data_IF_666577660107
#
_entry.id   IF_666577660107
#
_cell.length_a   1.000
_cell.length_b   1.000
_cell.length_c   1.000
_cell.angle_alpha   90.00
_cell.angle_beta   90.00
_cell.angle_gamma   90.00
#
_symmetry.space_group_name_H-M   'P 1'
#
loop_
_entity.id
_entity.type
_entity.pdbx_description
1 polymer ?
#
# COMPACT_ATOMS: atom_id res chain seq x y z
N UNK A 1 4.82 25.77 -0.62
CA UNK A 1 6.04 25.02 -0.66
C UNK A 1 6.22 24.28 0.60
N UNK A 2 6.38 23.18 0.89
CA UNK A 2 6.75 22.35 1.61
C UNK A 2 8.13 22.54 2.47
N UNK A 3 8.53 22.81 3.56
CA UNK A 3 9.61 23.23 4.31
C UNK A 3 10.69 21.66 4.55
N UNK A 4 11.99 21.38 4.30
CA UNK A 4 12.61 19.77 4.59
C UNK A 4 11.98 19.27 6.04
N UNK A 5 11.49 20.31 7.23
CA UNK A 5 10.62 19.58 8.28
C UNK A 5 9.73 19.70 8.48
N UNK A 6 8.80 20.06 7.16
CA UNK A 6 7.49 19.66 7.19
C UNK A 6 6.99 18.41 7.09
N UNK A 7 6.24 17.83 6.93
CA UNK A 7 5.22 16.32 7.15
C UNK A 7 4.67 16.88 5.76
N UNK A 8 5.11 15.62 4.48
CA UNK A 8 4.51 15.58 3.49
C UNK A 8 2.76 15.43 3.49
N UNK A 9 2.22 14.97 4.74
CA UNK A 9 0.79 15.12 5.39
C UNK A 9 0.83 15.04 6.96
N UNK A 10 0.16 16.84 6.65
CA UNK A 10 -0.09 17.48 8.07
C UNK A 10 -1.41 17.04 8.96
N UNK A 11 -1.48 17.34 10.16
CA UNK A 11 -3.13 17.31 10.32
C UNK A 11 -3.72 18.93 10.06
N UNK A 12 -4.90 18.83 9.99
CA UNK A 12 -5.98 19.71 9.28
C UNK A 12 -7.35 19.62 10.98
N UNK A 13 -7.29 20.90 11.02
CA UNK A 13 -8.20 21.58 12.04
C UNK A 13 -9.72 21.57 11.65
N UNK A 14 -10.49 21.71 12.55
CA UNK A 14 -12.01 21.48 11.42
C UNK A 14 -12.90 22.54 11.07
N UNK A 15 -11.69 23.08 11.60
CA UNK A 15 -11.52 24.93 10.30
C UNK A 15 -11.04 24.92 9.34
N UNK A 16 -9.84 23.72 9.12
CA UNK A 16 -9.32 23.64 7.45
C UNK A 16 -7.74 24.76 7.85
N UNK A 17 -7.37 24.85 9.32
CA UNK A 17 -6.01 25.17 9.41
C UNK A 17 -5.27 24.03 9.20
N UNK A 18 -3.85 23.77 8.73
CA UNK A 18 -3.32 23.26 8.38
C UNK A 18 -1.93 23.61 9.35
N UNK A 19 -1.92 22.08 10.37
CA UNK A 19 -0.60 22.47 11.10
C UNK A 19 0.40 20.86 10.56
N UNK A 20 1.71 21.24 10.42
CA UNK A 20 2.74 20.69 10.00
C UNK A 20 3.40 19.64 11.11
N UNK A 21 2.47 18.60 11.41
CA UNK A 21 2.64 17.59 12.26
C UNK A 21 1.96 16.22 11.58
N UNK A 22 2.32 15.29 11.96
CA UNK A 22 2.58 14.03 11.42
C UNK A 22 0.74 13.58 12.25
N UNK A 23 0.43 13.42 11.15
CA UNK A 23 -0.73 12.62 10.75
C UNK A 23 -1.23 11.66 11.63
N UNK A 24 -2.24 11.12 12.62
CA UNK A 24 -2.12 9.86 12.98
C UNK A 24 -2.41 8.85 12.16
N UNK A 25 -1.86 7.70 12.16
CA UNK A 25 -2.18 6.71 11.34
C UNK A 25 -3.38 6.35 11.39
N UNK A 26 -4.34 6.18 12.30
CA UNK A 26 -5.81 6.44 12.43
C UNK A 26 -6.57 7.20 11.71
N UNK A 27 -6.07 8.71 11.23
CA UNK A 27 -6.56 9.94 10.99
C UNK A 27 -6.21 9.65 9.30
N UNK A 28 -5.03 8.88 9.11
CA UNK A 28 -4.74 8.56 7.88
C UNK A 28 -5.58 7.74 7.26
N UNK A 29 -6.13 6.43 7.53
CA UNK A 29 -6.56 5.36 7.63
C UNK A 29 -8.10 5.70 6.97
N UNK A 30 -8.68 6.86 7.66
CA UNK A 30 -10.13 7.16 7.82
C UNK A 30 -10.10 8.49 6.52
N UNK A 31 -9.10 9.17 6.30
CA UNK A 31 -8.74 10.22 5.29
C UNK A 31 -9.13 9.42 4.09
N UNK A 32 -8.17 8.18 3.56
CA UNK A 32 -8.28 7.52 2.59
C UNK A 32 -9.18 7.08 2.40
N UNK A 33 -9.88 6.36 3.77
CA UNK A 33 -11.53 5.71 2.93
C UNK A 33 -12.03 6.46 2.39
N UNK A 34 -12.17 7.71 3.35
CA UNK A 34 -13.59 8.96 3.11
C UNK A 34 -13.02 9.58 1.50
N UNK A 35 -11.16 9.51 1.12
CA UNK A 35 -12.10 9.99 -0.20
C UNK A 35 -11.72 9.26 -1.79
N UNK A 36 -11.14 7.82 -1.01
CA UNK A 36 -10.96 6.69 -2.18
C UNK A 36 -12.19 5.53 -1.58
N UNK A 37 -12.56 5.81 -0.95
CA UNK A 37 -13.88 4.39 -0.85
C UNK A 37 -13.21 3.08 -0.38
N UNK A 38 -11.88 2.93 -0.29
CA UNK A 38 -11.30 2.20 -0.02
C UNK A 38 -10.22 2.33 1.21
N UNK A 39 -10.19 0.75 2.09
CA UNK A 39 -9.04 -0.27 3.14
C UNK A 39 -7.66 0.65 2.07
N UNK A 40 -7.03 1.54 3.32
CA UNK A 40 -5.63 1.41 3.15
C UNK A 40 -4.92 -0.23 2.40
N UNK A 41 -5.40 -1.32 3.45
CA UNK A 41 -4.75 -2.55 2.92
C UNK A 41 -4.47 -3.04 1.31
N UNK A 42 -5.80 -2.96 0.96
CA UNK A 42 -6.41 -2.38 -0.61
C UNK A 42 -5.41 -2.20 -1.69
N UNK A 43 -4.61 -0.77 -1.48
CA UNK A 43 -3.62 -0.63 -1.92
C UNK A 43 -2.41 -0.96 -1.64
N UNK A 44 -2.06 -1.55 -0.78
CA UNK A 44 -0.98 -2.30 -0.36
C UNK A 44 -1.05 -3.56 -1.76
N UNK A 45 -1.94 -4.35 -1.76
CA UNK A 45 -2.76 -5.35 -2.24
C UNK A 45 -2.36 -5.19 -3.82
N UNK A 46 -3.56 -4.25 -4.08
CA UNK A 46 -3.64 -3.86 -5.81
C UNK A 46 -1.71 -3.41 -6.12
N UNK A 47 -0.76 -2.98 -5.27
CA UNK A 47 0.18 -2.98 -5.78
C UNK A 47 0.97 -4.32 -6.09
N UNK A 48 1.01 -5.22 -5.04
CA UNK A 48 1.78 -6.15 -5.11
C UNK A 48 1.23 -6.98 -6.05
N UNK A 49 -0.11 -7.25 -6.43
CA UNK A 49 -0.18 -8.05 -7.52
C UNK A 49 -0.21 -7.00 -8.93
N UNK A 50 -0.10 -5.97 -9.24
CA UNK A 50 0.59 -5.25 -10.60
C UNK A 50 1.54 -5.56 -10.70
N UNK A 51 2.62 -5.68 -9.68
CA UNK A 51 3.76 -5.97 -9.54
C UNK A 51 4.22 -7.78 -9.94
N UNK A 52 3.35 -7.90 -9.64
CA UNK A 52 3.11 -9.77 -10.11
C UNK A 52 3.09 -10.33 -11.61
N UNK A 53 1.76 -9.45 -11.93
CA UNK A 53 0.89 -9.29 -12.93
C UNK A 53 1.99 -9.44 -14.04
N UNK A 54 2.80 -7.72 -13.99
CA UNK A 54 4.26 -7.01 -14.54
C UNK A 54 5.33 -8.44 -14.36
N UNK A 55 5.67 -9.63 -14.10
CA UNK A 55 6.52 -10.28 -14.04
C UNK A 55 7.52 -10.19 -13.27
N UNK A 56 7.34 -9.36 -11.98
CA UNK A 56 8.12 -9.29 -10.96
C UNK A 56 8.14 -10.44 -10.04
N UNK A 57 9.67 -11.14 -9.83
CA UNK A 57 9.50 -11.75 -8.72
C UNK A 57 9.38 -11.83 -7.17
N UNK A 58 9.19 -12.81 -6.93
CA UNK A 58 8.70 -12.37 -5.44
C UNK A 58 9.68 -11.84 -4.58
N UNK A 59 10.90 -12.19 -4.60
CA UNK A 59 11.91 -11.05 -3.44
C UNK A 59 12.00 -10.05 -3.75
N UNK A 60 11.52 -9.23 -5.35
CA UNK A 60 11.95 -8.13 -5.94
C UNK A 60 10.58 -7.42 -5.20
N UNK A 61 9.70 -8.08 -5.26
CA UNK A 61 8.12 -7.36 -4.61
C UNK A 61 8.18 -7.42 -3.11
N UNK A 62 8.84 -8.38 -2.51
CA UNK A 62 9.03 -8.51 -1.05
C UNK A 62 10.27 -7.25 -0.65
N UNK A 63 11.06 -6.91 -1.30
CA UNK A 63 12.02 -6.15 -1.06
C UNK A 63 11.32 -4.24 -1.47
N UNK A 64 10.56 -4.26 -2.58
CA UNK A 64 9.61 -2.51 -2.65
C UNK A 64 8.39 -2.23 -1.92
N UNK A 65 7.92 -3.67 -1.78
CA UNK A 65 6.58 -3.57 -0.60
C UNK A 65 7.05 -3.59 1.24
N UNK A 66 8.10 -3.92 1.38
CA UNK A 66 8.76 -4.01 2.45
C UNK A 66 8.50 -5.72 3.47
N UNK A 67 8.08 -6.19 2.63
CA UNK A 67 7.53 -7.55 3.49
C UNK A 67 8.93 -8.32 4.11
N UNK A 68 8.64 -9.04 5.35
CA UNK A 68 9.61 -9.83 5.80
C UNK A 68 9.50 -11.70 5.24
N UNK A 69 8.33 -11.38 4.92
CA UNK A 69 7.58 -12.86 4.75
C UNK A 69 7.39 -13.11 3.02
N UNK A 70 8.01 -13.88 2.34
CA UNK A 70 7.79 -14.26 1.08
C UNK A 70 5.77 -14.92 1.10
N UNK A 71 5.55 -16.14 2.30
CA UNK A 71 4.90 -16.87 2.64
C UNK A 71 3.67 -16.04 2.37
N UNK A 72 3.72 -14.51 3.60
CA UNK A 72 2.61 -13.56 3.45
C UNK A 72 2.21 -12.80 2.02
N UNK A 73 3.35 -12.58 1.17
CA UNK A 73 2.74 -12.52 -0.40
C UNK A 73 2.30 -13.29 -0.97
N UNK A 74 2.80 -14.69 -0.84
CA UNK A 74 1.94 -15.38 -1.79
C UNK A 74 0.61 -15.34 -1.16
N UNK A 75 0.60 -15.79 -0.44
CA UNK A 75 -0.66 -16.13 0.57
C UNK A 75 -1.95 -14.88 0.37
N UNK A 76 -1.72 -13.96 0.89
CA UNK A 76 -2.43 -12.67 0.96
C UNK A 76 -2.96 -11.88 -0.16
N UNK A 77 -1.62 -11.90 -1.29
CA UNK A 77 -1.86 -10.66 -2.33
C UNK A 77 -1.56 -11.54 -3.97
N UNK A 78 -1.02 -13.14 -3.86
CA UNK A 78 -0.87 -13.59 -5.13
C UNK A 78 -2.41 -14.51 -5.27
N UNK A 79 -3.07 -14.40 -5.67
CA UNK A 79 -4.10 -15.45 -6.37
C UNK A 79 -3.66 -16.20 -7.56
N UNK A 80 -2.88 -17.05 -7.30
CA UNK A 80 -2.27 -17.97 -8.14
C UNK A 80 -3.34 -18.58 -8.82
N UNK A 81 -3.56 -17.71 -10.11
CA UNK A 81 -4.97 -18.97 -11.07
C UNK A 81 -4.21 -20.56 -11.42
N UNK A 82 -5.16 -21.46 -11.13
CA UNK A 82 -4.75 -22.88 -11.36
C UNK A 82 -4.33 -22.67 -13.23
N UNK A 83 -4.85 -22.06 -13.45
CA UNK A 83 -4.57 -21.56 -15.53
C UNK A 83 -2.83 -21.29 -15.66
N UNK A 84 -2.15 -20.55 -14.16
CA UNK A 84 -0.81 -20.26 -14.01
C UNK A 84 0.33 -21.45 -13.71
N UNK A 85 -0.85 -22.44 -13.24
CA UNK A 85 0.61 -23.37 -12.88
C UNK A 85 -0.02 -24.33 -14.23
N UNK A 86 -0.80 -24.90 -14.67
CA UNK A 86 -0.75 -25.38 -15.69
C UNK A 86 0.39 -25.88 -16.82
N UNK A 87 0.82 -24.43 -16.84
CA UNK A 87 1.82 -24.27 -17.89
C UNK A 87 3.08 -24.82 -16.99
N UNK A 88 3.44 -25.34 -16.36
CA UNK A 88 4.29 -25.84 -15.60
C UNK A 88 4.31 -26.82 -15.37
N UNK A 89 3.24 -27.86 -15.15
CA UNK A 89 3.12 -29.00 -15.47
C UNK A 89 3.13 -30.18 -16.70
#
# INVERSE_FOLDING_TARGET
>A
ELMPEDYFVGAADKWGNHTSRQISEVSYNQAIQSWLGFAPYTFRKTQITAMYQKGADIPTIAKQSGHKSHQTIMEHYIKLKTEDVDNYL
#
